data_IF_222611007988
#
_entry.id   IF_222611007988
#
_cell.length_a   1.000
_cell.length_b   1.000
_cell.length_c   1.000
_cell.angle_alpha   90.00
_cell.angle_beta   90.00
_cell.angle_gamma   90.00
#
_symmetry.space_group_name_H-M   'P 1'
#
loop_
_entity.id
_entity.type
_entity.pdbx_description
1 polymer ?
#
# COMPACT_ATOMS: atom_id res chain seq x y z
N UNK A 1 -83.95 34.84 -34.96
CA UNK A 1 -84.57 33.10 -35.62
C UNK A 1 -84.15 31.65 -34.75
N UNK A 2 -84.67 31.02 -34.42
CA UNK A 2 -85.23 29.64 -33.55
C UNK A 2 -84.01 29.25 -32.76
N UNK A 3 -83.80 28.26 -31.92
CA UNK A 3 -85.05 27.74 -31.38
C UNK A 3 -84.88 27.03 -30.27
N UNK A 4 -85.49 27.37 -28.95
CA UNK A 4 -86.17 26.77 -28.12
C UNK A 4 -85.71 25.26 -27.73
N UNK A 5 -85.73 24.34 -26.97
CA UNK A 5 -86.35 23.88 -25.65
C UNK A 5 -85.90 23.19 -24.76
N UNK A 6 -86.28 23.12 -23.78
CA UNK A 6 -86.76 22.56 -22.33
C UNK A 6 -85.61 21.12 -21.49
N UNK A 7 -85.61 21.33 -20.59
CA UNK A 7 -86.57 22.07 -19.37
C UNK A 7 -87.08 20.49 -19.06
N UNK A 8 -86.41 20.23 -17.58
CA UNK A 8 -86.96 19.25 -16.42
C UNK A 8 -86.55 19.24 -15.35
N UNK A 9 -86.93 19.80 -14.15
CA UNK A 9 -86.95 19.48 -12.45
C UNK A 9 -85.83 18.51 -12.00
N UNK A 10 -85.59 19.01 -10.75
CA UNK A 10 -85.89 18.20 -9.37
C UNK A 10 -85.67 17.04 -8.58
N UNK A 11 -84.95 17.04 -8.21
CA UNK A 11 -84.99 16.51 -6.47
C UNK A 11 -84.03 16.57 -5.73
N UNK A 12 -83.56 17.37 -4.78
CA UNK A 12 -82.78 17.11 -3.38
C UNK A 12 -82.25 15.59 -2.62
N UNK A 13 -81.18 15.75 -2.12
CA UNK A 13 -81.01 15.66 -1.16
C UNK A 13 -79.14 15.64 -0.60
N UNK A 14 -79.54 16.29 0.98
CA UNK A 14 -78.45 16.34 1.56
C UNK A 14 -77.04 15.49 1.93
N UNK A 15 -76.22 16.09 2.79
CA UNK A 15 -75.39 15.47 3.10
C UNK A 15 -73.75 14.97 2.95
N UNK A 16 -73.21 15.64 3.76
CA UNK A 16 -71.84 14.98 3.06
C UNK A 16 -70.80 16.28 3.37
N UNK A 17 -70.47 16.61 4.80
CA UNK A 17 -69.61 17.16 5.02
C UNK A 17 -68.02 16.57 5.02
N UNK A 18 -67.25 17.24 3.91
CA UNK A 18 -65.95 17.04 3.99
C UNK A 18 -64.95 17.26 4.81
N UNK A 19 -64.37 16.25 5.60
CA UNK A 19 -63.51 16.31 7.18
C UNK A 19 -61.99 17.30 6.33
N UNK A 20 -61.95 18.41 7.03
CA UNK A 20 -60.91 19.53 6.74
C UNK A 20 -60.00 18.42 7.84
N UNK A 21 -58.41 18.34 7.13
CA UNK A 21 -57.34 17.73 7.96
C UNK A 21 -56.90 18.94 9.24
N UNK A 22 -56.92 18.37 10.54
CA UNK A 22 -56.69 18.79 11.52
C UNK A 22 -55.07 19.28 11.92
N UNK A 23 -54.71 19.95 12.38
CA UNK A 23 -53.56 20.57 12.31
C UNK A 23 -52.36 19.42 13.66
N UNK A 24 -51.28 19.90 13.86
CA UNK A 24 -50.45 18.96 14.51
C UNK A 24 -51.16 19.31 15.93
N UNK A 25 -51.72 19.95 16.81
CA UNK A 25 -52.03 20.48 18.16
C UNK A 25 -53.09 20.68 18.36
N UNK A 26 -54.31 19.56 17.15
CA UNK A 26 -55.93 19.66 17.49
C UNK A 26 -56.54 18.31 18.09
N UNK A 27 -55.32 17.46 18.59
CA UNK A 27 -55.46 16.34 19.34
C UNK A 27 -56.26 16.73 20.65
N UNK A 28 -57.29 15.85 21.05
CA UNK A 28 -58.10 15.97 22.57
C UNK A 28 -57.31 15.67 23.53
N UNK A 29 -56.46 16.05 24.53
CA UNK A 29 -56.01 15.54 25.43
C UNK A 29 -56.92 14.83 25.98
N UNK A 30 -55.96 13.50 26.19
CA UNK A 30 -56.03 12.04 27.22
C UNK A 30 -57.27 12.46 28.66
N UNK A 31 -58.22 11.33 28.75
CA UNK A 31 -59.05 11.93 29.93
C UNK A 31 -58.32 11.93 31.10
N UNK A 32 -58.27 12.70 32.88
CA UNK A 32 -57.03 12.76 33.42
C UNK A 32 -57.44 11.51 34.01
N UNK A 33 -58.16 10.69 33.76
CA UNK A 33 -57.64 8.83 34.45
C UNK A 33 -57.13 8.09 33.60
N UNK A 34 -56.61 8.31 32.26
CA UNK A 34 -55.42 8.13 31.38
C UNK A 34 -53.97 8.81 31.66
N UNK A 35 -54.45 9.72 31.97
CA UNK A 35 -53.13 10.38 32.55
C UNK A 35 -52.42 9.92 33.77
N UNK A 36 -53.63 9.78 34.58
CA UNK A 36 -52.90 9.70 35.98
C UNK A 36 -52.19 7.93 35.88
N UNK A 37 -53.04 7.33 35.31
CA UNK A 37 -52.50 5.83 35.44
C UNK A 37 -51.00 5.07 34.82
N UNK A 38 -50.60 6.70 33.46
CA UNK A 38 -49.49 6.57 33.31
C UNK A 38 -48.71 6.94 33.63
N UNK A 39 -49.06 8.69 34.64
CA UNK A 39 -48.11 8.86 35.48
C UNK A 39 -47.69 7.95 36.86
N UNK A 40 -48.75 7.10 37.01
CA UNK A 40 -48.64 5.93 38.49
C UNK A 40 -48.00 4.66 37.83
N UNK A 41 -48.03 4.55 36.41
CA UNK A 41 -46.89 3.58 35.66
C UNK A 41 -45.29 4.34 35.82
N UNK A 42 -45.10 5.11 35.69
CA UNK A 42 -44.23 6.03 35.52
C UNK A 42 -43.21 5.77 37.22
N UNK A 43 -44.17 6.42 37.90
CA UNK A 43 -43.63 6.60 39.63
C UNK A 43 -43.53 5.16 39.89
N UNK A 44 -43.90 4.20 39.60
CA UNK A 44 -44.37 2.90 40.37
C UNK A 44 -42.77 2.31 40.29
N UNK A 45 -42.33 2.59 39.06
CA UNK A 45 -40.92 1.88 38.48
C UNK A 45 -39.84 2.79 39.45
N UNK A 46 -39.43 1.40 40.78
CA UNK A 46 -38.72 2.14 41.89
C UNK A 46 -37.59 2.68 41.77
N UNK A 47 -36.81 3.89 41.69
CA UNK A 47 -36.03 4.66 42.12
C UNK A 47 -34.94 3.87 43.04
N UNK A 48 -33.85 3.49 42.12
CA UNK A 48 -32.54 2.84 42.82
C UNK A 48 -31.63 1.76 42.48
N UNK A 49 -31.06 1.87 41.60
CA UNK A 49 -30.04 1.22 40.67
C UNK A 49 -29.31 1.71 39.85
N UNK A 50 -28.70 2.80 39.54
CA UNK A 50 -27.53 3.81 38.85
C UNK A 50 -27.75 2.93 37.24
N UNK A 51 -27.93 4.19 36.59
CA UNK A 51 -27.38 5.86 36.87
C UNK A 51 -27.77 5.99 35.22
N UNK A 52 -27.91 7.32 35.04
CA UNK A 52 -27.50 8.90 33.94
C UNK A 52 -28.32 8.05 32.21
N UNK A 53 -28.98 8.87 31.80
CA UNK A 53 -29.16 8.36 30.52
C UNK A 53 -28.50 7.81 29.57
N UNK A 54 -27.95 6.53 29.53
CA UNK A 54 -26.98 5.78 28.89
C UNK A 54 -27.73 6.01 27.35
N UNK A 55 -26.83 6.86 26.88
CA UNK A 55 -26.50 6.89 25.32
C UNK A 55 -26.30 5.50 24.96
N UNK A 56 -26.19 4.24 25.06
CA UNK A 56 -25.68 3.26 24.51
C UNK A 56 -26.56 1.96 24.33
N UNK A 57 -28.17 2.05 24.89
CA UNK A 57 -28.93 1.11 24.75
C UNK A 57 -30.32 1.91 24.50
N UNK A 58 -30.04 2.05 23.47
CA UNK A 58 -31.66 2.74 22.50
C UNK A 58 -32.32 1.74 22.53
N UNK A 59 -33.69 1.97 22.93
CA UNK A 59 -34.20 0.78 22.72
C UNK A 59 -34.83 0.32 21.36
N UNK A 60 -34.95 -1.27 21.54
CA UNK A 60 -35.04 -1.68 20.00
C UNK A 60 -36.15 -1.14 19.05
N UNK A 61 -35.69 -1.05 17.95
CA UNK A 61 -36.88 -0.19 17.02
C UNK A 61 -37.67 -0.99 17.14
N UNK A 62 -37.96 -2.49 17.02
CA UNK A 62 -38.95 -3.68 17.24
C UNK A 62 -40.04 -3.16 18.38
N UNK A 63 -39.51 -2.24 19.47
CA UNK A 63 -40.48 -2.05 20.31
C UNK A 63 -41.30 -0.64 20.41
N UNK A 64 -40.53 -0.03 19.69
CA UNK A 64 -40.89 1.30 19.08
C UNK A 64 -42.22 1.16 18.43
N UNK A 65 -41.41 0.07 17.23
CA UNK A 65 -42.72 -0.10 16.17
C UNK A 65 -44.28 -1.06 16.71
N UNK A 66 -44.18 -1.79 17.61
CA UNK A 66 -45.26 -2.42 18.83
C UNK A 66 -45.90 -0.99 19.19
N UNK A 67 -45.40 0.03 19.69
CA UNK A 67 -46.18 1.16 20.45
C UNK A 67 -46.95 1.62 19.56
N UNK A 68 -46.20 2.14 18.44
CA UNK A 68 -46.95 2.56 17.08
C UNK A 68 -47.69 2.24 16.06
N UNK A 69 -49.18 2.12 16.11
CA UNK A 69 -49.65 1.53 14.94
C UNK A 69 -49.86 2.41 13.53
N UNK A 70 -49.15 3.67 14.06
CA UNK A 70 -49.41 4.68 12.94
C UNK A 70 -48.15 4.12 11.65
N UNK A 71 -46.92 4.42 12.67
CA UNK A 71 -45.68 3.90 12.26
C UNK A 71 -45.79 3.05 11.58
N UNK A 72 -46.32 1.82 11.72
CA UNK A 72 -46.57 0.93 10.50
C UNK A 72 -47.10 0.99 9.41
N UNK A 73 -48.23 1.72 9.36
CA UNK A 73 -48.64 2.05 8.04
C UNK A 73 -47.71 3.14 7.14
N UNK A 74 -47.08 3.90 7.67
CA UNK A 74 -45.83 4.78 6.92
C UNK A 74 -44.43 3.86 6.80
N UNK A 75 -44.61 2.92 7.29
CA UNK A 75 -43.02 2.27 7.02
C UNK A 75 -42.52 1.71 5.40
N UNK A 76 -41.24 2.38 5.32
CA UNK A 76 -40.72 1.85 4.31
C UNK A 76 -40.91 0.54 3.63
N UNK A 77 -40.80 -0.16 2.67
CA UNK A 77 -41.19 -1.26 1.82
C UNK A 77 -39.62 -2.59 2.77
N UNK A 78 -38.44 -2.10 2.65
CA UNK A 78 -37.65 -2.62 3.20
C UNK A 78 -37.64 -3.34 4.62
N UNK A 79 -38.03 -2.27 5.27
CA UNK A 79 -38.37 -2.74 6.95
C UNK A 79 -39.78 -3.69 7.22
N UNK A 80 -40.90 -3.27 6.53
CA UNK A 80 -41.43 -4.25 6.31
C UNK A 80 -41.26 -5.83 5.80
N UNK A 81 -40.42 -6.12 4.85
CA UNK A 81 -40.05 -7.01 4.79
C UNK A 81 -39.43 -7.55 5.58
N UNK A 82 -38.23 -7.05 5.99
CA UNK A 82 -37.43 -7.49 7.37
C UNK A 82 -38.57 -7.79 8.74
N UNK A 83 -39.42 -7.22 8.98
CA UNK A 83 -40.45 -7.75 9.82
C UNK A 83 -41.27 -8.78 10.09
N UNK A 84 -41.29 -9.23 8.43
CA UNK A 84 -42.38 -10.07 7.86
C UNK A 84 -41.28 -11.39 8.44
N UNK A 85 -39.63 -11.38 7.93
CA UNK A 85 -38.95 -12.31 7.52
C UNK A 85 -38.44 -12.50 9.34
N UNK A 86 -38.71 -11.69 10.28
CA UNK A 86 -38.30 -12.09 11.74
C UNK A 86 -39.17 -13.06 12.15
N UNK A 87 -40.80 -12.92 11.91
CA UNK A 87 -41.78 -13.65 12.41
C UNK A 87 -41.76 -14.97 12.07
N UNK A 88 -40.79 -15.32 10.84
CA UNK A 88 -40.81 -16.58 10.19
C UNK A 88 -39.58 -17.80 10.34
N UNK A 89 -38.79 -16.92 11.68
CA UNK A 89 -38.11 -18.15 11.99
C UNK A 89 -37.11 -18.64 11.06
N UNK A 90 -36.63 -18.30 9.89
CA UNK A 90 -35.80 -18.19 8.82
C UNK A 90 -34.51 -17.32 9.20
N UNK A 91 -33.57 -17.38 9.97
CA UNK A 91 -32.51 -16.47 9.81
C UNK A 91 -31.76 -16.08 8.60
N UNK A 92 -32.19 -14.60 8.54
CA UNK A 92 -31.86 -13.89 6.83
C UNK A 92 -30.38 -13.68 7.14
N UNK A 93 -29.33 -14.75 6.62
CA UNK A 93 -28.43 -14.69 5.86
C UNK A 93 -28.55 -13.34 4.51
N UNK A 94 -28.46 -12.06 4.70
CA UNK A 94 -27.40 -11.70 4.16
C UNK A 94 -26.56 -10.32 4.23
N UNK A 95 -25.62 -10.72 3.58
CA UNK A 95 -24.09 -9.26 3.99
C UNK A 95 -24.43 -8.17 4.05
N UNK A 96 -23.96 -7.64 5.02
CA UNK A 96 -23.69 -6.07 5.01
C UNK A 96 -22.63 -5.36 3.62
N UNK A 97 -23.41 -4.90 2.44
CA UNK A 97 -22.47 -4.27 1.10
C UNK A 97 -21.85 -3.05 2.01
N UNK A 98 -20.65 -3.26 1.75
CA UNK A 98 -19.38 -2.18 1.92
C UNK A 98 -18.68 -2.89 0.60
N UNK A 99 -18.59 -1.44 -0.39
CA UNK A 99 -18.68 -1.22 -1.77
C UNK A 99 -17.09 -1.17 -1.82
N UNK A 100 -16.18 -1.63 -0.78
CA UNK A 100 -14.57 -2.35 -1.74
C UNK A 100 -14.40 -3.81 -1.46
N UNK A 101 -15.59 -4.55 -2.04
CA UNK A 101 -14.60 -6.00 -2.19
C UNK A 101 -15.00 -6.27 -4.00
N UNK A 102 -14.53 -5.02 -4.60
CA UNK A 102 -14.66 -5.56 -6.39
C UNK A 102 -13.77 -5.83 -6.99
N UNK A 103 -13.38 -6.94 -6.31
CA UNK A 103 -11.89 -7.93 -7.33
C UNK A 103 -11.51 -8.95 -6.16
N UNK A 104 -12.30 -9.93 -5.78
CA UNK A 104 -12.26 -10.91 -5.54
C UNK A 104 -13.05 -11.87 -6.25
N UNK A 105 -12.62 -12.26 -6.74
CA UNK A 105 -13.26 -13.62 -7.34
C UNK A 105 -13.03 -14.99 -6.90
N UNK A 106 -14.62 -15.46 -7.04
CA UNK A 106 -14.68 -16.83 -5.86
C UNK A 106 -13.95 -17.84 -6.59
N UNK A 107 -13.20 -18.45 -6.32
CA UNK A 107 -12.79 -19.91 -7.15
C UNK A 107 -13.04 -20.83 -6.15
N UNK A 108 -14.52 -21.28 -6.41
CA UNK A 108 -15.14 -22.39 -6.01
C UNK A 108 -13.96 -23.15 -6.03
N UNK A 109 -13.80 -23.91 -4.96
CA UNK A 109 -13.06 -25.08 -4.67
C UNK A 109 -13.77 -26.25 -5.67
N UNK A 110 -12.79 -27.20 -6.36
CA UNK A 110 -12.45 -28.40 -6.44
C UNK A 110 -11.18 -29.00 -7.75
N UNK A 111 -10.05 -28.58 -7.20
CA UNK A 111 -9.22 -29.44 -7.51
C UNK A 111 -7.50 -29.28 -6.47
N UNK A 112 -7.21 -30.60 -6.88
CA UNK A 112 -5.87 -31.16 -5.59
C UNK A 112 -4.92 -29.88 -6.36
N UNK A 113 -4.72 -28.90 -4.70
CA UNK A 113 -3.16 -27.93 -4.40
C UNK A 113 -2.25 -27.92 -5.57
N UNK A 114 -2.55 -26.68 -5.85
CA UNK A 114 -1.24 -25.68 -6.70
C UNK A 114 -0.64 -24.77 -5.56
N UNK A 115 0.69 -25.67 -5.99
CA UNK A 115 2.12 -25.07 -5.02
C UNK A 115 1.72 -23.35 -5.09
N UNK A 116 1.44 -22.29 -6.38
CA UNK A 116 1.41 -21.33 -6.30
C UNK A 116 0.36 -20.80 -5.82
N UNK A 117 -0.73 -21.24 -5.82
CA UNK A 117 -1.68 -20.68 -4.63
C UNK A 117 -1.60 -20.79 -3.13
N UNK A 118 -0.81 -21.71 -2.65
CA UNK A 118 -0.53 -22.04 -1.30
C UNK A 118 0.93 -21.10 -0.87
N UNK A 119 1.94 -21.26 -1.70
CA UNK A 119 2.92 -20.25 -1.91
C UNK A 119 2.66 -18.29 -1.65
N UNK A 120 1.63 -18.07 -2.48
CA UNK A 120 0.74 -16.92 -1.99
C UNK A 120 -0.08 -16.66 -0.81
N UNK A 121 -0.90 -17.50 -0.59
CA UNK A 121 -1.61 -17.71 0.70
C UNK A 121 -0.74 -17.52 2.03
N UNK A 122 0.90 -18.06 1.62
CA UNK A 122 1.50 -18.33 2.60
C UNK A 122 2.25 -16.85 3.26
N UNK A 123 2.81 -15.91 1.46
CA UNK A 123 2.86 -14.87 1.60
C UNK A 123 1.88 -14.12 2.18
N UNK A 124 0.61 -14.03 1.87
CA UNK A 124 -0.20 -12.74 2.88
C UNK A 124 0.07 -13.24 3.91
N UNK A 125 -0.16 -14.42 4.79
CA UNK A 125 -0.23 -14.70 5.93
C UNK A 125 1.40 -14.11 6.16
N UNK A 126 2.24 -14.28 5.64
CA UNK A 126 3.84 -13.62 5.90
C UNK A 126 3.60 -12.00 6.38
N UNK A 127 3.02 -11.63 5.30
CA UNK A 127 2.83 -10.15 4.93
C UNK A 127 2.09 -9.53 6.33
N UNK A 128 1.00 -10.59 7.08
CA UNK A 128 0.09 -9.80 7.89
C UNK A 128 0.96 -10.50 9.14
N UNK A 129 1.27 -11.49 9.06
CA UNK A 129 2.33 -11.86 10.34
C UNK A 129 3.71 -10.36 10.52
N UNK A 130 3.19 -9.47 10.28
CA UNK A 130 3.81 -8.00 11.68
C UNK A 130 3.80 -9.15 12.77
N UNK A 131 4.51 -9.43 13.70
CA UNK A 131 4.40 -10.54 14.61
C UNK A 131 4.14 -10.13 16.00
N UNK A 132 2.83 -10.39 15.67
CA UNK A 132 1.80 -10.09 16.80
C UNK A 132 2.13 -11.38 17.89
N UNK A 133 3.14 -10.55 18.88
CA UNK A 133 3.53 -11.23 19.99
C UNK A 133 2.30 -11.51 20.62
N UNK A 134 2.28 -13.35 20.97
CA UNK A 134 0.94 -13.83 21.78
C UNK A 134 0.40 -12.70 22.95
N UNK A 135 -0.51 -12.72 22.77
CA UNK A 135 -1.33 -11.46 23.72
C UNK A 135 -1.53 -12.75 24.93
N UNK A 136 -1.28 -13.80 25.28
CA UNK A 136 -1.19 -14.70 26.45
C UNK A 136 -0.68 -14.30 27.36
N UNK A 137 0.76 -13.33 27.10
CA UNK A 137 1.49 -12.74 28.05
C UNK A 137 1.86 -11.57 28.21
N UNK A 138 0.92 -11.08 29.11
CA UNK A 138 0.27 -9.37 29.99
C UNK A 138 1.85 -8.69 29.72
N UNK A 139 1.64 -7.75 29.50
CA UNK A 139 2.42 -6.71 29.29
C UNK A 139 3.67 -6.62 29.87
N UNK A 140 4.96 -7.18 29.57
CA UNK A 140 5.93 -7.57 30.41
C UNK A 140 6.07 -6.08 31.93
N UNK A 141 6.43 -6.50 33.15
CA UNK A 141 6.36 -5.35 34.10
C UNK A 141 7.36 -4.67 33.46
N UNK A 142 7.40 -2.91 34.15
CA UNK A 142 7.93 -1.78 33.64
C UNK A 142 6.92 -1.66 32.06
N UNK A 143 6.58 -2.08 31.23
CA UNK A 143 5.86 -1.19 29.95
C UNK A 143 4.40 -0.80 30.28
N UNK A 144 4.31 0.53 29.64
CA UNK A 144 3.12 0.93 29.94
C UNK A 144 2.05 0.20 28.66
N UNK A 145 3.22 -0.26 27.35
CA UNK A 145 2.65 -0.99 26.35
C UNK A 145 3.60 -2.03 25.60
N UNK A 146 3.16 -2.69 24.98
CA UNK A 146 3.73 -3.84 24.99
C UNK A 146 5.02 -3.64 23.88
N UNK A 147 6.31 -3.78 23.91
CA UNK A 147 7.12 -3.77 23.71
C UNK A 147 7.76 -4.37 22.51
N UNK A 148 8.81 -3.77 21.48
CA UNK A 148 8.73 -3.91 20.38
C UNK A 148 9.58 -5.26 20.39
N UNK A 149 9.27 -5.97 19.32
CA UNK A 149 10.07 -7.35 18.92
C UNK A 149 11.61 -7.28 18.96
N UNK A 150 12.49 -7.92 19.30
CA UNK A 150 13.65 -8.00 19.18
C UNK A 150 14.34 -9.32 18.81
N UNK A 151 15.19 -8.65 17.78
CA UNK A 151 16.02 -7.56 17.17
C UNK A 151 15.71 -6.48 15.89
N UNK A 152 15.75 -5.54 16.62
CA UNK A 152 14.84 -4.68 15.86
C UNK A 152 15.48 -4.32 14.31
N UNK A 153 14.37 -4.52 13.28
CA UNK A 153 14.54 -4.31 12.04
C UNK A 153 15.75 -3.29 12.16
N UNK A 154 17.05 -3.49 10.42
CA UNK A 154 17.99 -2.62 10.11
C UNK A 154 17.35 -1.10 10.10
N UNK A 155 16.28 -0.84 9.39
CA UNK A 155 15.82 0.62 9.04
C UNK A 155 15.22 1.38 10.09
N UNK A 156 15.35 1.07 11.28
CA UNK A 156 14.59 1.84 12.53
C UNK A 156 16.42 2.19 13.28
N UNK A 157 17.04 2.08 12.87
CA UNK A 157 18.67 2.80 13.72
C UNK A 157 18.00 3.82 12.96
N UNK A 158 18.69 5.06 13.78
CA UNK A 158 18.31 6.24 13.35
C UNK A 158 19.53 6.53 12.46
N UNK A 159 20.76 6.16 12.33
CA UNK A 159 21.83 6.48 11.67
C UNK A 159 22.05 5.46 10.14
N UNK A 160 20.68 4.55 9.52
CA UNK A 160 20.33 3.45 8.90
C UNK A 160 19.72 3.75 8.48
N UNK A 161 18.62 4.47 8.41
CA UNK A 161 17.17 5.52 8.33
C UNK A 161 16.71 4.56 6.73
N UNK A 162 17.68 4.84 5.80
CA UNK A 162 17.56 4.94 4.12
C UNK A 162 18.20 3.08 3.83
N UNK A 163 17.60 2.67 2.88
CA UNK A 163 18.54 1.42 2.00
C UNK A 163 20.16 1.96 1.84
N UNK A 164 21.02 1.13 2.19
CA UNK A 164 22.53 1.27 1.78
C UNK A 164 22.44 1.91 0.58
N UNK A 165 22.20 1.59 0.01
CA UNK A 165 22.17 1.94 -2.04
C UNK A 165 21.78 3.30 -2.26
N UNK A 166 20.99 3.62 -1.45
CA UNK A 166 19.65 4.78 -1.38
C UNK A 166 21.13 5.78 -0.66
N UNK A 167 21.40 5.56 0.18
CA UNK A 167 22.58 6.38 1.57
C UNK A 167 23.42 6.38 0.32
N UNK A 168 24.35 5.92 0.04
CA UNK A 168 25.73 5.56 -0.67
C UNK A 168 25.44 6.51 -2.12
N UNK A 169 24.40 6.43 -2.80
CA UNK A 169 24.07 7.20 -3.89
C UNK A 169 23.43 8.95 -3.79
N UNK A 170 23.19 9.00 -2.98
CA UNK A 170 22.23 10.30 -2.00
C UNK A 170 24.37 10.83 -1.95
N UNK A 171 25.29 10.04 -1.07
CA UNK A 171 26.41 10.66 -0.43
C UNK A 171 27.12 10.74 -1.76
N UNK A 172 27.44 10.19 -2.90
CA UNK A 172 27.89 10.08 -4.60
C UNK A 172 27.46 11.64 -5.09
N UNK A 173 26.09 11.88 -5.02
CA UNK A 173 25.33 12.74 -5.79
C UNK A 173 25.83 14.13 -4.86
N UNK A 174 26.41 14.42 -3.46
CA UNK A 174 26.49 15.52 -2.21
C UNK A 174 27.77 15.71 -2.89
N UNK A 175 27.54 17.37 -3.49
CA UNK A 175 28.94 18.37 -3.83
C UNK A 175 28.93 19.66 -2.18
N UNK A 176 30.44 20.08 -1.77
CA UNK A 176 29.94 20.64 -0.70
C UNK A 176 29.49 20.32 0.37
N UNK A 177 29.65 19.43 0.86
CA UNK A 177 29.23 19.08 2.17
C UNK A 177 27.19 19.27 2.02
N UNK A 178 26.34 19.27 1.09
CA UNK A 178 25.09 19.65 1.00
C UNK A 178 24.31 18.67 0.71
N UNK A 179 24.58 18.10 2.14
CA UNK A 179 23.45 16.57 2.22
C UNK A 179 22.45 16.86 1.75
N UNK A 180 21.40 18.08 2.42
CA UNK A 180 19.98 18.44 2.17
C UNK A 180 19.32 18.26 0.87
N UNK A 181 20.52 19.32 -0.08
CA UNK A 181 20.10 19.14 -1.71
C UNK A 181 20.39 17.95 -2.14
N UNK A 182 21.12 16.94 -1.91
CA UNK A 182 21.48 16.02 -2.17
C UNK A 182 20.15 14.31 -2.17
N UNK A 183 20.13 15.04 -1.06
CA UNK A 183 18.68 14.29 -0.79
C UNK A 183 17.08 15.03 -1.20
N UNK A 184 16.72 16.25 -1.50
CA UNK A 184 15.57 16.80 -2.33
C UNK A 184 16.40 15.79 -3.66
N UNK A 185 17.60 16.10 -4.37
CA UNK A 185 17.83 15.27 -5.94
C UNK A 185 17.25 14.23 -5.92
N UNK A 186 17.65 12.69 -5.16
CA UNK A 186 17.24 11.93 -4.92
C UNK A 186 16.04 11.43 -4.73
N UNK A 187 14.77 12.36 -4.06
CA UNK A 187 13.35 12.50 -3.72
C UNK A 187 12.95 12.66 -5.50
N UNK A 188 13.52 13.90 -6.17
CA UNK A 188 12.85 13.80 -7.20
C UNK A 188 13.28 12.55 -8.13
N UNK A 189 14.80 12.08 -8.40
CA UNK A 189 15.15 10.63 -9.09
C UNK A 189 14.06 9.61 -8.96
N UNK A 190 13.69 9.59 -7.44
CA UNK A 190 13.16 8.08 -7.09
C UNK A 190 11.23 8.66 -7.47
N UNK A 191 10.66 9.88 -7.60
CA UNK A 191 9.81 10.52 -7.99
C UNK A 191 9.61 10.23 -9.69
N UNK A 192 10.51 10.48 -10.08
CA UNK A 192 10.82 10.38 -11.70
C UNK A 192 10.79 9.12 -12.17
N UNK A 193 11.21 8.44 -11.27
CA UNK A 193 10.98 6.96 -11.42
C UNK A 193 9.94 6.22 -11.39
N UNK A 194 9.04 6.53 -10.50
CA UNK A 194 7.97 6.27 -9.56
C UNK A 194 6.73 6.36 -11.09
N UNK A 195 6.92 7.71 -11.63
CA UNK A 195 6.06 7.95 -12.93
C UNK A 195 6.20 7.79 -14.07
N UNK A 196 7.40 7.68 -14.63
CA UNK A 196 7.92 6.57 -15.99
C UNK A 196 7.32 5.68 -16.32
N UNK A 197 6.98 5.11 -17.86
CA UNK A 197 6.39 4.23 -18.02
C UNK A 197 7.54 2.84 -17.53
N UNK A 198 7.04 1.68 -17.88
CA UNK A 198 7.69 0.20 -17.04
C UNK A 198 8.74 0.34 -18.69
N UNK A 199 10.02 0.19 -18.25
CA UNK A 199 10.98 0.02 -19.28
C UNK A 199 10.85 -1.34 -20.12
N UNK A 200 11.16 -0.96 -21.49
CA UNK A 200 11.27 -2.23 -21.97
C UNK A 200 12.36 -2.81 -22.04
N UNK A 201 12.82 -4.17 -21.53
CA UNK A 201 13.85 -4.63 -21.29
C UNK A 201 14.30 -5.81 -22.19
N UNK A 202 15.86 -4.79 -23.14
CA UNK A 202 16.35 -5.83 -24.44
C UNK A 202 16.91 -7.07 -23.81
N UNK A 203 16.61 -8.34 -23.82
CA UNK A 203 16.69 -9.41 -23.89
C UNK A 203 18.50 -10.13 -23.94
N UNK A 204 18.75 -8.76 -24.80
CA UNK A 204 20.80 -9.08 -25.24
C UNK A 204 21.37 -8.75 -23.63
N UNK A 205 20.49 -8.31 -22.80
CA UNK A 205 21.58 -7.31 -21.46
C UNK A 205 20.34 -7.58 -20.82
N UNK A 206 19.95 -8.58 -20.01
CA UNK A 206 19.21 -9.23 -19.10
C UNK A 206 19.61 -8.57 -17.55
N UNK A 207 18.69 -7.58 -16.89
CA UNK A 207 19.03 -7.32 -15.70
C UNK A 207 19.27 -8.54 -14.77
N UNK A 208 19.50 -8.33 -13.44
CA UNK A 208 19.64 -9.25 -12.43
C UNK A 208 17.97 -9.68 -12.03
N UNK A 209 17.96 -11.12 -12.13
CA UNK A 209 16.67 -11.58 -11.17
C UNK A 209 15.72 -10.91 -10.23
N UNK A 210 14.89 -10.42 -10.82
CA UNK A 210 13.88 -9.56 -9.76
C UNK A 210 12.41 -9.43 -10.59
N UNK A 211 11.54 -9.15 -9.93
CA UNK A 211 10.16 -8.11 -10.39
C UNK A 211 10.20 -8.25 -11.95
N UNK A 212 8.97 -8.72 -12.15
CA UNK A 212 8.71 -8.30 -13.73
C UNK A 212 8.62 -6.81 -14.14
N UNK A 213 8.85 -6.29 -15.38
CA UNK A 213 9.07 -4.79 -16.08
C UNK A 213 7.91 -3.89 -15.18
N UNK A 214 6.82 -4.56 -15.55
CA UNK A 214 5.80 -3.85 -15.02
C UNK A 214 5.67 -3.30 -13.97
N UNK A 215 6.29 -4.09 -12.88
CA UNK A 215 6.17 -3.83 -11.30
C UNK A 215 7.15 -2.46 -10.82
N UNK A 216 8.73 -2.71 -11.50
CA UNK A 216 9.19 -1.94 -10.80
C UNK A 216 8.95 -0.30 -11.04
N UNK A 217 8.08 0.26 -11.92
CA UNK A 217 7.61 1.93 -11.68
C UNK A 217 7.22 2.20 -10.10
N UNK A 218 6.29 1.24 -9.53
CA UNK A 218 5.50 0.92 -8.40
C UNK A 218 6.88 1.00 -7.24
N UNK A 219 7.72 -0.10 -7.64
CA UNK A 219 9.42 0.14 -6.35
C UNK A 219 10.08 0.62 -6.80
N UNK A 220 10.27 2.17 -6.93
CA UNK A 220 11.69 2.79 -7.36
C UNK A 220 12.76 2.50 -6.70
N UNK A 221 12.78 2.23 -5.31
CA UNK A 221 13.56 2.06 -4.64
C UNK A 221 14.49 0.44 -5.23
N UNK A 222 13.39 -0.42 -5.67
CA UNK A 222 13.68 -1.77 -6.38
C UNK A 222 13.86 -1.80 -8.05
N UNK A 223 14.08 -0.56 -8.31
CA UNK A 223 14.21 -0.49 -9.84
C UNK A 223 15.88 0.38 -9.71
N UNK A 224 15.77 1.04 -8.84
CA UNK A 224 17.03 1.47 -9.02
C UNK A 224 18.31 1.16 -8.59
N UNK A 225 17.82 -0.08 -7.24
CA UNK A 225 18.78 -1.00 -7.23
C UNK A 225 19.24 -1.95 -8.07
N UNK A 226 18.52 -2.70 -8.57
CA UNK A 226 18.60 -3.23 -9.86
C UNK A 226 19.18 -3.15 -11.02
N UNK A 227 18.72 -1.71 -11.16
CA UNK A 227 19.37 -0.69 -12.57
C UNK A 227 21.23 -0.87 -12.23
N UNK A 228 21.68 -0.52 -10.75
CA UNK A 228 22.81 -0.49 -10.45
C UNK A 228 23.40 -1.52 -10.14
N UNK A 229 22.92 -2.38 -9.44
CA UNK A 229 23.34 -4.09 -9.10
C UNK A 229 23.74 -4.35 -10.69
N UNK A 230 22.86 -4.58 -11.85
CA UNK A 230 23.04 -5.24 -12.91
C UNK A 230 24.45 -4.52 -13.89
N UNK A 231 24.97 -3.55 -13.61
CA UNK A 231 25.86 -2.20 -14.59
C UNK A 231 26.90 -2.71 -13.75
N UNK A 232 26.85 -3.29 -12.22
CA UNK A 232 28.34 -3.32 -11.15
C UNK A 232 29.40 -4.19 -11.75
N UNK A 233 30.62 -3.39 -11.94
CA UNK A 233 31.36 -4.66 -12.09
C UNK A 233 31.97 -5.32 -11.11
N UNK A 234 32.27 -7.09 -11.48
CA UNK A 234 32.80 -7.98 -10.66
C UNK A 234 34.01 -7.67 -10.28
N UNK A 235 34.58 -7.32 -11.23
CA UNK A 235 36.41 -7.08 -10.73
C UNK A 235 36.88 -5.62 -11.22
N UNK A 236 37.86 -4.91 -10.90
CA UNK A 236 38.76 -3.93 -10.55
C UNK A 236 39.93 -4.27 -11.50
N UNK A 237 40.76 -3.91 -12.55
CA UNK A 237 42.19 -3.92 -12.60
C UNK A 237 43.12 -3.26 -12.15
N UNK A 238 44.13 -3.83 -11.58
CA UNK A 238 44.94 -3.12 -10.75
C UNK A 238 46.41 -3.13 -11.91
N UNK A 239 46.66 -2.49 -12.14
CA UNK A 239 48.29 -2.10 -12.50
C UNK A 239 48.98 -2.35 -11.55
N UNK A 240 49.97 -3.48 -11.04
CA UNK A 240 50.98 -3.96 -10.15
C UNK A 240 52.24 -3.77 -11.39
N UNK A 241 53.01 -2.90 -11.01
CA UNK A 241 54.31 -2.95 -11.65
C UNK A 241 55.63 -3.56 -10.96
N UNK A 242 56.60 -4.38 -11.77
CA UNK A 242 57.94 -5.20 -11.42
C UNK A 242 57.04 -6.54 -11.47
N UNK A 243 56.19 -7.03 -11.75
CA UNK A 243 55.85 -8.76 -11.83
C UNK A 243 56.32 -9.07 -13.16
N UNK A 244 56.11 -8.55 -14.09
CA UNK A 244 56.33 -9.27 -15.47
C UNK A 244 57.45 -9.55 -15.87
N UNK A 245 58.51 -8.77 -15.28
CA UNK A 245 60.16 -8.49 -15.50
C UNK A 245 60.32 -7.43 -16.03
N UNK A 246 61.60 -6.63 -15.89
CA UNK A 246 61.74 -5.23 -16.57
C UNK A 246 60.92 -4.01 -16.34
N UNK A 247 60.73 -4.10 -14.84
CA UNK A 247 59.34 -2.72 -14.85
C UNK A 247 58.53 -2.04 -15.14
N UNK A 248 57.74 -3.11 -16.36
CA UNK A 248 56.51 -3.47 -16.73
C UNK A 248 55.67 -3.59 -15.82
N UNK A 249 54.56 -2.74 -16.18
CA UNK A 249 53.14 -2.83 -15.24
C UNK A 249 52.07 -4.00 -15.84
N UNK A 250 51.95 -4.96 -14.86
CA UNK A 250 51.26 -6.36 -15.51
C UNK A 250 49.82 -5.80 -15.15
N UNK A 251 48.46 -5.72 -15.58
CA UNK A 251 47.14 -5.61 -15.43
C UNK A 251 46.70 -7.16 -14.38
N UNK A 252 46.29 -7.07 -13.18
CA UNK A 252 45.85 -7.71 -12.25
C UNK A 252 44.26 -7.94 -12.22
N UNK A 253 43.57 -8.55 -12.65
CA UNK A 253 41.85 -8.54 -11.63
C UNK A 253 41.94 -8.71 -10.49
N UNK A 254 41.10 -7.88 -10.10
CA UNK A 254 41.10 -8.38 -8.42
C UNK A 254 39.50 -8.40 -8.11
N UNK A 255 39.03 -9.06 -7.13
CA UNK A 255 37.65 -8.70 -7.01
C UNK A 255 36.80 -7.91 -6.41
N UNK A 256 35.72 -7.13 -6.23
CA UNK A 256 35.62 -5.96 -5.60
C UNK A 256 34.36 -6.28 -4.63
N UNK A 257 34.09 -5.94 -3.30
CA UNK A 257 33.14 -5.88 -2.15
C UNK A 257 31.45 -5.30 -2.62
N UNK A 258 31.18 -5.15 -2.21
CA UNK A 258 29.14 -4.91 -2.77
C UNK A 258 29.09 -3.42 -2.61
N UNK A 259 29.60 -3.07 -1.56
CA UNK A 259 30.03 -1.47 -1.70
C UNK A 259 31.20 -0.74 -2.95
N UNK A 260 32.23 -1.22 -2.54
CA UNK A 260 32.69 -0.34 -3.86
C UNK A 260 32.25 -1.44 -5.74
N UNK A 261 31.60 -2.03 -5.94
CA UNK A 261 31.06 -2.59 -6.89
C UNK A 261 29.67 -1.22 -7.00
N UNK A 262 29.43 -1.11 -6.30
CA UNK A 262 27.98 -0.08 -6.39
C UNK A 262 28.63 1.26 -6.34
N UNK A 263 29.82 1.91 -5.59
CA UNK A 263 30.30 2.70 -6.36
C UNK A 263 30.91 3.06 -7.54
N UNK A 264 31.77 2.34 -7.92
CA UNK A 264 32.16 2.35 -9.73
C UNK A 264 30.60 2.31 -10.62
N UNK A 265 29.65 1.50 -10.46
CA UNK A 265 28.73 1.75 -10.97
C UNK A 265 27.89 3.04 -11.16
N UNK A 266 27.74 3.53 -9.52
CA UNK A 266 26.98 5.05 -9.56
C UNK A 266 27.76 5.82 -10.09
N UNK A 267 29.30 5.93 -10.87
CA UNK A 267 30.65 6.76 -10.52
C UNK A 267 29.63 6.88 -12.25
N UNK A 268 29.82 6.09 -12.74
CA UNK A 268 29.76 5.77 -14.29
C UNK A 268 28.24 6.25 -14.97
N UNK A 269 27.47 6.31 -13.79
CA UNK A 269 25.74 6.56 -14.02
C UNK A 269 25.75 8.17 -13.70
N UNK A 270 26.69 8.35 -12.86
CA UNK A 270 26.78 10.27 -12.62
C UNK A 270 27.62 10.81 -14.11
N UNK A 271 28.84 10.14 -14.35
CA UNK A 271 29.30 10.61 -15.44
C UNK A 271 28.37 10.54 -17.16
N UNK A 272 27.74 9.45 -17.09
CA UNK A 272 26.64 9.70 -18.08
C UNK A 272 25.81 10.49 -18.09
N UNK A 273 25.31 11.12 -17.07
CA UNK A 273 23.74 11.49 -16.95
C UNK A 273 24.42 12.97 -17.10
N UNK A 274 25.52 12.91 -16.46
CA UNK A 274 26.48 14.74 -16.88
C UNK A 274 26.50 15.09 -18.35
N UNK A 275 26.52 13.98 -19.20
CA UNK A 275 26.48 14.29 -20.58
C UNK A 275 25.46 14.68 -21.45
N UNK A 276 24.35 14.10 -20.40
CA UNK A 276 22.74 14.82 -20.80
C UNK A 276 21.99 16.17 -20.65
N UNK A 277 22.09 16.25 -22.07
CA UNK A 277 21.11 18.02 -22.36
C UNK A 277 19.81 18.15 -21.29
N UNK A 278 19.38 17.37 -20.75
CA UNK A 278 18.07 17.89 -19.34
C UNK A 278 18.80 18.88 -18.43
N UNK A 279 18.30 19.47 -18.59
CA UNK A 279 18.18 21.16 -17.52
C UNK A 279 18.03 20.54 -16.13
N UNK A 280 17.40 19.62 -15.82
CA UNK A 280 17.58 19.40 -14.14
C UNK A 280 18.72 18.18 -13.80
N UNK A 281 19.45 18.08 -12.76
CA UNK A 281 19.87 16.65 -12.53
C UNK A 281 19.49 15.65 -12.47
N UNK A 282 18.30 15.97 -11.61
CA UNK A 282 17.35 14.63 -11.29
C UNK A 282 16.64 13.66 -12.41
N UNK A 283 16.52 14.72 -12.88
CA UNK A 283 16.22 14.49 -14.67
C UNK A 283 16.90 13.38 -15.27
N UNK A 284 18.09 13.88 -16.04
CA UNK A 284 19.36 13.51 -16.10
C UNK A 284 19.56 12.09 -15.48
N UNK A 285 19.47 12.17 -14.28
CA UNK A 285 19.87 10.61 -13.72
C UNK A 285 18.71 9.53 -14.01
N UNK A 286 17.79 9.77 -13.56
CA UNK A 286 16.88 9.34 -13.85
C UNK A 286 16.44 8.35 -15.28
N UNK A 287 16.66 9.27 -16.07
CA UNK A 287 16.67 8.98 -17.54
C UNK A 287 17.57 7.67 -17.94
N UNK A 288 18.84 8.18 -16.81
CA UNK A 288 20.17 7.31 -17.47
C UNK A 288 19.24 6.16 -16.64
N UNK A 289 18.85 5.96 -15.71
CA UNK A 289 18.05 4.98 -15.05
C UNK A 289 17.48 4.13 -16.09
N UNK A 290 16.81 4.56 -16.76
CA UNK A 290 15.72 4.26 -17.38
C UNK A 290 16.45 3.32 -18.63
N UNK A 291 17.53 4.23 -19.51
CA UNK A 291 18.51 4.10 -20.56
C UNK A 291 19.25 2.89 -20.15
N UNK A 292 19.34 2.37 -18.91
CA UNK A 292 20.50 1.51 -18.40
C UNK A 292 19.09 0.18 -17.83
N UNK A 293 17.65 0.13 -18.23
CA UNK A 293 16.79 -0.83 -18.05
C UNK A 293 16.81 -1.23 -19.15
N UNK A 294 16.56 -0.22 -20.16
CA UNK A 294 16.18 -1.04 -21.69
C UNK A 294 17.07 -1.28 -22.35
N UNK A 295 18.80 -1.16 -21.85
CA UNK A 295 19.62 -1.82 -22.41
C UNK A 295 20.45 -0.85 -23.01
N UNK A 296 19.90 0.60 -23.48
CA UNK A 296 20.02 1.53 -24.20
C UNK A 296 21.74 1.75 -23.47
N UNK A 297 21.60 2.66 -22.35
CA UNK A 297 23.04 2.82 -21.81
C UNK A 297 24.35 2.96 -22.43
N UNK A 298 25.60 3.75 -22.20
CA UNK A 298 26.64 3.52 -22.92
C UNK A 298 27.34 3.04 -21.76
N UNK A 299 26.81 3.05 -20.25
CA UNK A 299 27.69 2.39 -19.01
C UNK A 299 27.32 0.90 -19.12
N UNK A 300 27.24 0.26 -19.98
CA UNK A 300 26.89 -1.41 -20.48
C UNK A 300 28.44 -1.79 -20.71
N UNK A 301 28.76 -0.78 -21.98
CA UNK A 301 29.95 -0.97 -22.95
C UNK A 301 31.02 -1.01 -21.96
N UNK A 302 31.11 0.13 -20.79
CA UNK A 302 32.50 0.31 -20.36
C UNK A 302 31.98 -1.12 -18.98
N UNK A 303 31.11 -1.24 -18.39
CA UNK A 303 31.13 -2.76 -17.81
C UNK A 303 31.69 -4.16 -18.74
N UNK A 304 31.43 -4.15 -20.08
CA UNK A 304 31.80 -4.90 -20.48
C UNK A 304 33.37 -4.94 -21.21
N UNK A 305 34.22 -3.73 -21.25
CA UNK A 305 35.50 -3.46 -21.68
C UNK A 305 35.96 -3.77 -20.48
N UNK A 306 35.91 -4.02 -18.85
CA UNK A 306 36.36 -3.91 -17.84
C UNK A 306 36.53 -5.73 -17.56
N UNK A 307 35.06 -6.16 -17.79
CA UNK A 307 35.32 -7.75 -17.96
C UNK A 307 36.06 -8.32 -18.73
N UNK A 308 35.96 -8.02 -20.14
CA UNK A 308 36.84 -8.57 -20.83
C UNK A 308 38.30 -8.52 -20.99
N UNK A 309 38.43 -7.52 -20.54
CA UNK A 309 40.31 -6.90 -20.00
C UNK A 309 40.46 -8.17 -18.72
N UNK A 310 39.59 -8.06 -17.96
CA UNK A 310 39.44 -8.97 -16.71
C UNK A 310 39.86 -10.45 -17.28
N UNK A 311 39.39 -10.93 -17.97
CA UNK A 311 39.24 -12.06 -18.84
C UNK A 311 40.28 -12.44 -19.69
N UNK A 312 41.14 -11.40 -20.32
CA UNK A 312 42.28 -11.46 -20.81
C UNK A 312 43.62 -11.56 -20.00
N UNK A 313 43.36 -10.83 -18.99
CA UNK A 313 44.25 -10.79 -17.89
C UNK A 313 44.55 -12.02 -16.72
N UNK A 314 43.14 -13.15 -16.33
CA UNK A 314 43.56 -14.22 -15.88
C UNK A 314 44.66 -14.76 -15.52
N UNK A 315 45.47 -15.18 -16.38
CA UNK A 315 46.36 -15.74 -16.04
C UNK A 315 47.60 -15.32 -15.06
N UNK A 316 47.19 -14.11 -15.24
CA UNK A 316 48.51 -12.81 -14.46
C UNK A 316 48.12 -12.79 -12.90
N UNK A 317 47.10 -13.01 -12.34
CA UNK A 317 46.69 -13.74 -11.02
C UNK A 317 47.69 -14.47 -10.31
N UNK A 318 47.99 -15.66 -10.65
CA UNK A 318 49.36 -16.59 -10.81
C UNK A 318 50.37 -16.07 -10.17
N UNK A 319 51.18 -15.56 -11.49
CA UNK A 319 51.94 -14.44 -11.07
C UNK A 319 52.04 -13.66 -9.92
N UNK A 320 51.24 -12.69 -9.58
CA UNK A 320 51.02 -12.01 -8.58
C UNK A 320 50.44 -12.58 -7.28
N UNK A 321 50.32 -13.90 -6.51
CA UNK A 321 50.87 -14.64 -5.94
C UNK A 321 51.81 -15.18 -5.81
N UNK A 322 52.68 -15.67 -6.57
CA UNK A 322 54.00 -16.13 -6.50
C UNK A 322 55.17 -14.91 -5.43
N UNK A 323 55.22 -14.11 -6.16
CA UNK A 323 55.58 -12.45 -5.60
C UNK A 323 55.92 -12.36 -4.21
N UNK A 324 54.55 -12.79 -3.69
CA UNK A 324 54.19 -12.54 -2.27
C UNK A 324 54.50 -13.84 -1.80
N UNK A 325 54.81 -15.14 -1.86
CA UNK A 325 55.63 -15.78 -1.01
C UNK A 325 57.17 -15.94 -1.14
N UNK A 326 57.71 -15.41 -1.68
CA UNK A 326 59.21 -14.71 -2.08
C UNK A 326 59.65 -13.99 -1.47
N UNK A 327 58.78 -12.87 -0.84
CA UNK A 327 59.26 -11.95 -0.03
C UNK A 327 58.89 -12.31 1.69
N UNK A 328 58.98 -13.71 1.80
CA UNK A 328 58.22 -14.05 3.06
C UNK A 328 59.77 -14.61 3.40
N UNK A 329 60.57 -14.24 3.25
CA UNK A 329 62.26 -15.18 3.78
C UNK A 329 63.01 -14.60 3.64
#
# INVERSE_FOLDING_TARGET
MSSTSSGSSGKQNDGGVGERPLGPNQDQLPHVSEEAAATAQIMGKKCGEVGGPELEQGTPVADILKRDKEALKNMPKVLRDEAAASQNGSGSKRSFSTSARLHQGEVKGNSPADPSAATVANMLAASNRGESVDVEKGIPEGFKYEPPTLPLPPNERFDRRYEPLVEQFTKLIMKHGKLSLAQKHMAKILEYLRTAPAPLIDPSKPFLPGPPSPQLPLNPILYLTLAVDSIAPLFRIRQIRGIAGGGAALPIPSPLAQRQRRREAITWILEAAEKRRDNQLSHRIANEIIAIAEGKSSVWLKRAAIHKQATVSRANIRRASQQRRGRKQ
#
